data_IF_450536491771
#
_entry.id   IF_450536491771
#
_cell.length_a   1.000
_cell.length_b   1.000
_cell.length_c   1.000
_cell.angle_alpha   90.00
_cell.angle_beta   90.00
_cell.angle_gamma   90.00
#
_symmetry.space_group_name_H-M   'P 1'
#
loop_
_entity.id
_entity.type
_entity.pdbx_description
1 polymer ?
#
# COMPACT_ATOMS: atom_id res chain seq x y z
N UNK A 1 -23.08 5.20 8.79
CA UNK A 1 -22.01 4.90 8.43
C UNK A 1 -21.34 5.71 9.17
N UNK A 2 -20.09 6.13 10.09
CA UNK A 2 -19.78 7.02 9.91
C UNK A 2 -18.53 7.17 9.23
N UNK A 3 -18.31 8.33 8.19
CA UNK A 3 -17.47 8.50 6.90
C UNK A 3 -16.31 8.06 7.64
N UNK A 4 -15.17 7.10 6.36
CA UNK A 4 -13.83 7.26 6.33
C UNK A 4 -13.19 8.24 6.37
N UNK A 5 -12.32 8.73 7.47
CA UNK A 5 -11.77 10.01 8.00
C UNK A 5 -10.95 10.39 6.58
N UNK A 6 -10.19 11.84 6.38
CA UNK A 6 -8.93 11.82 6.05
C UNK A 6 -7.61 11.33 6.43
N UNK A 7 -7.38 11.36 7.74
CA UNK A 7 -6.10 10.71 8.74
C UNK A 7 -6.52 9.28 8.47
N UNK A 8 -7.54 8.52 7.98
CA UNK A 8 -7.75 7.24 8.07
C UNK A 8 -7.04 6.80 6.62
N UNK A 9 -7.80 7.14 5.49
CA UNK A 9 -7.06 7.27 4.25
C UNK A 9 -5.50 7.92 4.11
N UNK A 10 -5.08 8.87 4.56
CA UNK A 10 -3.94 9.08 4.46
C UNK A 10 -2.92 7.98 5.27
N UNK A 11 -3.02 7.41 6.58
CA UNK A 11 -2.42 6.09 7.00
C UNK A 11 -2.81 5.00 5.74
N UNK A 12 -3.57 4.52 5.46
CA UNK A 12 -3.27 3.50 4.85
C UNK A 12 -2.63 3.55 3.38
N UNK A 13 -2.75 5.01 2.92
CA UNK A 13 -2.48 5.62 1.75
C UNK A 13 -0.73 5.25 1.61
N UNK A 14 0.06 5.74 3.04
CA UNK A 14 1.53 5.91 3.63
C UNK A 14 2.44 4.56 3.25
N UNK A 15 0.86 3.61 3.95
CA UNK A 15 1.26 2.09 4.42
C UNK A 15 1.37 1.43 2.93
N UNK A 16 0.45 2.00 1.97
CA UNK A 16 0.47 1.11 0.44
C UNK A 16 1.90 1.76 -0.28
N UNK A 17 2.30 3.24 -0.09
CA UNK A 17 3.31 3.56 -0.86
C UNK A 17 4.51 3.16 -0.19
N UNK A 18 4.52 2.95 1.28
CA UNK A 18 5.89 1.76 1.84
C UNK A 18 6.01 0.61 1.63
N UNK A 19 4.69 0.25 1.05
CA UNK A 19 5.11 -0.94 0.84
C UNK A 19 5.88 -1.28 -0.60
N UNK A 20 5.08 -0.42 -1.59
CA UNK A 20 5.34 -0.16 -3.32
C UNK A 20 6.95 0.34 -3.45
N UNK A 21 7.37 1.01 -2.54
CA UNK A 21 8.91 1.65 -2.62
C UNK A 21 9.28 -0.19 -2.12
N UNK A 22 9.25 -0.82 -0.94
CA UNK A 22 9.93 -1.93 -0.39
C UNK A 22 10.10 -2.79 -2.04
N UNK A 23 8.65 -3.56 -1.98
CA UNK A 23 8.69 -4.36 -3.21
C UNK A 23 8.94 -3.40 -4.10
N UNK A 24 9.26 -2.72 -4.85
CA UNK A 24 10.13 -2.07 -5.95
C UNK A 24 11.30 -2.14 -5.89
N UNK A 25 12.01 -1.75 -4.87
CA UNK A 25 13.57 -2.01 -4.51
C UNK A 25 13.91 -3.20 -4.51
N UNK A 26 13.08 -4.78 -3.70
CA UNK A 26 13.27 -6.04 -3.97
C UNK A 26 13.54 -6.31 -5.03
N UNK A 27 12.35 -6.38 -5.85
CA UNK A 27 12.62 -6.61 -7.54
C UNK A 27 13.75 -6.05 -8.37
N UNK A 28 13.66 -5.18 -7.98
CA UNK A 28 14.63 -4.21 -8.71
C UNK A 28 15.84 -5.03 -8.75
N UNK A 29 16.52 -5.24 -7.37
CA UNK A 29 17.65 -6.02 -6.91
C UNK A 29 17.78 -7.02 -7.07
N UNK A 30 16.43 -7.79 -7.42
CA UNK A 30 16.24 -9.25 -8.47
C UNK A 30 16.33 -9.06 -9.52
N UNK A 31 16.44 -7.63 -10.24
CA UNK A 31 17.19 -8.15 -11.91
C UNK A 31 16.08 -7.40 -12.13
N UNK A 32 14.77 -7.46 -11.90
CA UNK A 32 13.77 -6.76 -12.58
C UNK A 32 13.84 -5.08 -13.16
N UNK A 33 13.86 -4.78 -14.34
CA UNK A 33 13.43 -3.37 -14.69
C UNK A 33 12.64 -2.60 -13.87
N UNK A 34 12.69 -1.25 -13.44
CA UNK A 34 11.91 -0.61 -12.42
C UNK A 34 10.22 -0.21 -13.22
N UNK A 35 9.90 -0.04 -14.79
CA UNK A 35 8.84 -0.68 -15.01
C UNK A 35 7.85 -1.60 -14.80
N UNK A 36 8.65 -2.24 -14.72
CA UNK A 36 7.68 -4.37 -14.60
C UNK A 36 7.90 -4.38 -13.15
N UNK A 37 8.62 -3.83 -12.74
CA UNK A 37 8.91 -3.91 -10.59
C UNK A 37 7.41 -2.96 -10.40
N UNK A 38 7.24 -1.98 -10.96
CA UNK A 38 6.13 -0.97 -10.36
C UNK A 38 4.92 -2.01 -10.63
N UNK A 39 4.81 -2.25 -11.91
CA UNK A 39 3.62 -2.60 -12.65
C UNK A 39 3.17 -4.21 -11.66
N UNK A 40 4.44 -4.69 -11.24
CA UNK A 40 4.13 -6.32 -10.52
C UNK A 40 3.64 -5.97 -8.80
N UNK A 41 4.24 -5.00 -8.59
CA UNK A 41 3.58 -4.41 -7.67
C UNK A 41 2.25 -3.70 -7.35
N UNK A 42 1.65 -3.55 -7.89
CA UNK A 42 0.49 -3.00 -8.06
C UNK A 42 -0.54 -3.42 -7.48
N UNK A 43 -0.91 -4.82 -7.68
CA UNK A 43 -2.00 -5.59 -6.87
C UNK A 43 -1.46 -5.83 -5.85
N UNK A 44 -0.51 -6.06 -5.23
CA UNK A 44 -0.12 -6.33 -3.78
C UNK A 44 -0.40 -4.90 -2.72
N UNK A 45 0.22 -3.54 -3.55
CA UNK A 45 -0.09 -2.54 -3.20
C UNK A 45 -1.41 -1.91 -2.34
N UNK A 46 -2.05 -2.49 -3.65
CA UNK A 46 -3.76 -2.32 -3.69
C UNK A 46 -4.27 -3.34 -2.50
N UNK A 47 -3.82 -4.49 -2.28
CA UNK A 47 -4.15 -4.94 -1.09
C UNK A 47 -3.75 -4.80 0.30
N UNK A 48 -2.18 -4.06 0.44
CA UNK A 48 -1.95 -3.33 1.36
C UNK A 48 -3.00 -2.23 2.34
N UNK A 49 -3.39 -1.60 0.91
CA UNK A 49 -3.92 -0.19 1.17
C UNK A 49 -5.45 -0.40 1.56
N UNK A 50 -6.04 -1.74 1.41
CA UNK A 50 -7.42 -2.21 1.71
C UNK A 50 -7.11 -2.76 3.59
N UNK A 51 -5.88 -3.44 2.99
CA UNK A 51 -6.03 -3.73 4.94
C UNK A 51 -5.34 -3.05 5.53
N UNK A 52 -4.73 -1.91 5.47
CA UNK A 52 -4.24 -0.98 6.18
C UNK A 52 -5.34 -0.14 6.40
N UNK A 53 -6.70 0.23 5.54
CA UNK A 53 -7.78 0.70 5.91
C UNK A 53 -8.69 0.32 7.02
N UNK A 54 -8.99 -1.10 6.32
CA UNK A 54 -10.00 -1.91 7.43
C UNK A 54 -9.16 -2.14 8.72
N UNK A 55 -8.00 -2.38 8.62
CA UNK A 55 -7.42 -2.38 10.16
C UNK A 55 -7.48 -0.82 11.13
N UNK A 56 -7.24 0.14 10.01
CA UNK A 56 -7.00 1.67 11.04
C UNK A 56 -8.58 1.67 11.07
N UNK A 57 -9.54 1.67 10.31
CA UNK A 57 -10.96 1.94 10.59
C UNK A 57 -11.61 0.89 11.84
N UNK A 58 -11.08 0.16 11.87
CA UNK A 58 -11.70 -1.32 13.06
C UNK A 58 -10.75 -0.77 14.19
N UNK A 59 -9.92 -0.05 14.32
CA UNK A 59 -8.82 0.07 15.47
C UNK A 59 -9.39 1.59 16.38
N UNK A 60 -10.58 1.96 15.48
CA UNK A 60 -10.84 3.51 15.70
C UNK A 60 -12.45 3.68 15.71
N UNK A 61 -12.89 1.98 15.78
CA UNK A 61 -14.48 2.07 16.40
C UNK A 61 -14.32 1.42 17.87
#
# INVERSE_FOLDING_TARGET
MRGVSATTLLTAALAAFLWLGIGTVQRTQGGAPLPAALVAELPLTAVVFVVALVLTVWRRR
#
